data_IF_966181684720
#
_entry.id   IF_966181684720
#
_cell.length_a   1.000
_cell.length_b   1.000
_cell.length_c   1.000
_cell.angle_alpha   90.00
_cell.angle_beta   90.00
_cell.angle_gamma   90.00
#
_symmetry.space_group_name_H-M   'P 1'
#
loop_
_entity.id
_entity.type
_entity.pdbx_description
1 polymer ?
#
# COMPACT_ATOMS: atom_id res chain seq x y z
N UNK A 1 -27.58 23.29 -19.47
CA UNK A 1 -27.02 22.42 -19.10
C UNK A 1 -25.83 20.84 -19.59
N UNK A 2 -25.66 21.03 -21.19
CA UNK A 2 -24.79 20.26 -21.45
C UNK A 2 -23.02 20.78 -20.81
N UNK A 3 -22.74 22.57 -20.86
CA UNK A 3 -21.66 22.38 -20.75
C UNK A 3 -21.33 22.43 -19.06
N UNK A 4 -22.48 22.12 -18.16
CA UNK A 4 -22.24 21.47 -16.96
C UNK A 4 -21.31 20.62 -16.63
N UNK A 5 -22.40 19.61 -17.21
CA UNK A 5 -22.18 18.16 -17.36
C UNK A 5 -20.56 18.02 -17.62
N UNK A 6 -20.04 19.07 -18.86
CA UNK A 6 -18.74 18.48 -19.47
C UNK A 6 -17.44 19.08 -18.39
N UNK A 7 -17.75 20.32 -17.41
CA UNK A 7 -16.92 20.44 -15.80
C UNK A 7 -17.14 19.99 -15.36
N UNK A 8 -17.95 18.79 -14.75
CA UNK A 8 -18.03 17.84 -13.82
C UNK A 8 -17.45 16.64 -14.70
N UNK A 9 -17.09 15.96 -15.79
CA UNK A 9 -16.89 14.96 -15.80
C UNK A 9 -14.83 15.64 -16.37
N UNK A 10 -14.77 16.69 -15.92
CA UNK A 10 -13.23 16.74 -16.21
C UNK A 10 -12.77 17.02 -14.84
N UNK A 11 -13.38 16.99 -13.88
CA UNK A 11 -12.72 17.15 -12.19
C UNK A 11 -12.70 15.24 -11.66
N UNK A 12 -13.66 14.45 -12.35
CA UNK A 12 -12.97 13.24 -11.99
C UNK A 12 -11.73 12.40 -11.90
N UNK A 13 -10.14 12.72 -12.98
CA UNK A 13 -9.49 11.95 -13.06
C UNK A 13 -7.77 12.58 -12.02
N UNK A 14 -9.04 13.12 -10.79
CA UNK A 14 -8.16 14.02 -9.93
C UNK A 14 -7.70 13.22 -8.71
N UNK A 15 -8.28 11.82 -8.58
CA UNK A 15 -8.41 11.14 -7.61
C UNK A 15 -7.71 9.33 -7.80
N UNK A 16 -6.70 9.77 -8.48
CA UNK A 16 -5.75 8.75 -8.44
C UNK A 16 -5.07 8.74 -7.43
N UNK A 17 -5.58 7.36 -6.17
CA UNK A 17 -4.73 7.44 -4.98
C UNK A 17 -2.91 7.08 -5.17
N UNK A 18 -2.18 8.60 -5.64
CA UNK A 18 -0.48 8.50 -5.71
C UNK A 18 -0.45 8.17 -4.05
N UNK A 19 -0.97 8.03 -3.39
CA UNK A 19 -0.62 7.77 -1.41
C UNK A 19 -0.69 6.85 -1.51
N UNK A 20 -1.31 5.47 -2.09
CA UNK A 20 -1.24 3.83 -1.60
C UNK A 20 -0.35 3.00 -2.49
N UNK A 21 -0.13 2.07 -2.34
CA UNK A 21 0.34 0.44 -2.46
C UNK A 21 0.11 -0.43 -2.37
N UNK A 22 -0.73 -1.01 -2.66
CA UNK A 22 -0.91 -2.56 -2.60
C UNK A 22 0.45 -3.34 -3.70
N UNK A 23 1.52 -3.98 -2.00
CA UNK A 23 2.03 -4.94 -2.28
C UNK A 23 2.46 -6.54 -2.20
N UNK A 24 2.79 -7.41 -2.72
CA UNK A 24 2.32 -8.86 -2.87
C UNK A 24 3.89 -9.33 -2.32
N UNK A 25 3.84 -10.48 -2.15
CA UNK A 25 4.82 -11.36 -1.73
C UNK A 25 5.64 -11.53 -0.95
N UNK A 26 5.03 -11.01 0.69
CA UNK A 26 5.97 -10.58 1.83
C UNK A 26 7.10 -11.84 2.28
N UNK A 27 8.32 -11.18 2.46
CA UNK A 27 9.23 -12.11 2.92
C UNK A 27 9.16 -12.55 4.25
N UNK A 28 8.85 -13.55 4.67
CA UNK A 28 8.43 -13.89 6.23
C UNK A 28 9.87 -14.09 7.35
N UNK A 29 10.04 -13.75 8.01
CA UNK A 29 10.93 -13.99 9.36
C UNK A 29 10.45 -14.31 10.61
N UNK A 30 10.43 -15.59 10.98
CA UNK A 30 10.06 -16.06 12.10
C UNK A 30 11.02 -14.74 13.63
N UNK A 31 10.20 -13.77 14.40
CA UNK A 31 10.77 -13.15 15.72
C UNK A 31 10.92 -13.93 16.93
N UNK A 32 11.58 -13.80 17.70
CA UNK A 32 10.98 -14.15 19.05
C UNK A 32 9.73 -13.94 19.26
N UNK A 33 9.36 -14.60 20.55
CA UNK A 33 7.89 -14.59 21.07
C UNK A 33 6.70 -14.93 20.09
N UNK A 34 6.71 -15.75 18.97
CA UNK A 34 5.78 -16.38 18.01
C UNK A 34 5.12 -15.54 16.90
N UNK A 35 5.78 -14.39 17.14
CA UNK A 35 5.47 -13.23 15.86
C UNK A 35 6.51 -13.36 14.91
N UNK A 36 5.69 -12.70 13.25
CA UNK A 36 6.62 -13.01 12.26
C UNK A 36 6.35 -11.29 11.47
N UNK A 37 7.53 -11.40 11.17
CA UNK A 37 8.26 -10.16 10.25
C UNK A 37 7.41 -10.02 8.96
N UNK A 38 6.95 -8.95 8.49
CA UNK A 38 6.71 -9.32 7.05
C UNK A 38 7.35 -8.11 6.40
N UNK A 39 8.34 -8.76 5.45
CA UNK A 39 8.76 -7.52 4.68
C UNK A 39 8.36 -7.56 3.05
N UNK A 40 7.97 -6.50 2.72
CA UNK A 40 7.17 -6.43 1.12
C UNK A 40 8.50 -5.21 0.81
N UNK A 41 9.22 -5.43 0.00
CA UNK A 41 9.59 -4.72 -0.88
C UNK A 41 9.53 -4.24 -2.46
N UNK A 42 9.81 -3.50 -3.26
CA UNK A 42 10.18 -3.81 -4.92
C UNK A 42 11.10 -2.32 -4.90
N UNK A 43 11.50 -2.39 -6.02
CA UNK A 43 12.78 -0.78 -6.26
C UNK A 43 12.47 0.46 -5.86
N UNK A 44 11.35 0.53 -5.40
CA UNK A 44 11.03 2.15 -4.60
C UNK A 44 10.61 1.87 -3.22
N UNK A 45 10.08 1.20 -2.58
CA UNK A 45 9.61 0.76 -1.14
C UNK A 45 9.62 -0.71 -0.78
N UNK A 46 10.02 0.06 0.92
CA UNK A 46 10.29 -1.13 1.97
C UNK A 46 9.40 -0.68 3.01
N UNK A 47 8.44 -2.03 3.14
CA UNK A 47 7.65 -1.80 4.24
C UNK A 47 7.84 -2.87 5.47
N UNK A 48 7.50 -2.83 6.35
CA UNK A 48 7.42 -3.93 7.65
C UNK A 48 6.69 -3.88 8.37
N UNK A 49 5.98 -5.35 8.78
CA UNK A 49 4.57 -5.60 9.41
C UNK A 49 4.94 -6.48 10.05
N UNK A 50 4.44 -6.29 11.56
CA UNK A 50 4.34 -7.65 12.53
C UNK A 50 3.42 -7.99 12.44
N UNK A 51 3.07 -9.55 12.85
CA UNK A 51 2.04 -9.84 12.77
C UNK A 51 1.88 -11.10 13.16
N UNK A 52 0.52 -12.12 14.40
CA UNK A 52 0.93 -13.15 15.04
C UNK A 52 0.01 -14.21 14.03
N UNK A 53 1.63 -14.64 13.19
CA UNK A 53 0.86 -16.18 12.44
C UNK A 53 1.40 -15.35 10.95
N UNK A 54 0.79 -15.90 9.73
CA UNK A 54 1.26 -15.91 8.84
C UNK A 54 1.28 -14.66 8.20
N UNK A 55 2.43 -13.97 7.26
CA UNK A 55 2.01 -12.70 6.22
C UNK A 55 1.11 -12.63 5.77
N UNK A 56 0.49 -11.74 5.64
CA UNK A 56 -0.44 -11.36 4.51
C UNK A 56 -0.32 -11.82 2.86
N UNK A 57 -0.49 -12.49 2.14
CA UNK A 57 -0.08 -12.29 0.49
C UNK A 57 -0.06 -10.98 0.20
N UNK A 58 -0.67 -9.82 0.26
CA UNK A 58 -1.11 -8.96 -0.01
C UNK A 58 -1.68 -7.81 1.12
N UNK A 59 -0.95 -6.63 0.63
CA UNK A 59 -1.42 -5.66 1.86
C UNK A 59 -1.10 -4.38 1.16
N UNK A 60 -1.89 -3.15 1.63
CA UNK A 60 -1.60 -1.72 1.24
C UNK A 60 -1.00 -1.02 2.04
N UNK A 61 -0.44 -0.54 1.61
CA UNK A 61 0.45 0.63 2.47
C UNK A 61 0.35 1.85 1.97
N UNK A 62 0.45 3.08 3.15
CA UNK A 62 0.69 4.35 2.78
C UNK A 62 1.71 4.72 2.42
N UNK A 63 2.10 5.04 0.94
CA UNK A 63 3.89 5.39 0.66
C UNK A 63 4.50 6.20 1.82
N UNK A 64 3.45 7.65 1.91
CA UNK A 64 4.56 8.46 2.98
C UNK A 64 4.46 7.51 4.04
N UNK A 65 4.48 6.35 4.69
CA UNK A 65 4.93 5.87 5.71
C UNK A 65 6.36 5.37 5.32
N UNK A 66 6.64 5.17 3.78
CA UNK A 66 8.13 4.62 3.78
C UNK A 66 9.60 6.19 3.60
N UNK A 67 8.84 7.39 3.56
CA UNK A 67 9.99 8.72 3.37
C UNK A 67 10.20 8.63 5.01
N UNK A 68 10.01 8.18 5.75
CA UNK A 68 10.11 8.62 7.11
C UNK A 68 11.64 7.90 7.57
#
# INVERSE_FOLDING_TARGET
>A
MKRLLVLTLALLPALANAGQITMTHPQEEQTENGKTLCTYQNSNYLFTYVTKGKCPYTKTFNTEDSEE
#
